data_IF_464929407011
#
_entry.id   IF_464929407011
#
_cell.length_a   1.000
_cell.length_b   1.000
_cell.length_c   1.000
_cell.angle_alpha   90.00
_cell.angle_beta   90.00
_cell.angle_gamma   90.00
#
_symmetry.space_group_name_H-M   'P 1'
#
loop_
_entity.id
_entity.type
_entity.pdbx_description
1 polymer ?
#
# COMPACT_ATOMS: atom_id res chain seq x y z
N UNK A 1 -28.80 -21.34 18.14
CA UNK A 1 -28.35 -20.77 17.04
C UNK A 1 -29.14 -19.69 16.45
N UNK A 2 -28.22 -18.22 15.83
CA UNK A 2 -29.11 -17.12 15.45
C UNK A 2 -29.32 -17.57 13.69
N UNK A 3 -30.04 -18.12 13.27
CA UNK A 3 -30.91 -18.44 12.00
C UNK A 3 -30.54 -17.09 10.98
N UNK A 4 -28.92 -16.91 11.15
CA UNK A 4 -28.61 -16.04 10.02
C UNK A 4 -28.81 -16.35 8.41
N UNK A 5 -29.20 -14.62 7.33
CA UNK A 5 -29.25 -14.79 5.91
C UNK A 5 -28.71 -14.10 5.23
N UNK A 6 -27.42 -14.51 4.16
CA UNK A 6 -26.93 -13.72 3.63
C UNK A 6 -27.50 -11.98 3.08
N UNK A 7 -26.95 -11.10 3.41
CA UNK A 7 -27.51 -9.35 3.40
C UNK A 7 -28.03 -9.28 5.04
N UNK A 8 -28.16 -9.77 6.02
CA UNK A 8 -28.15 -9.51 7.30
C UNK A 8 -26.81 -8.96 7.99
N UNK A 9 -27.55 -7.92 8.76
CA UNK A 9 -26.77 -6.94 9.46
C UNK A 9 -26.86 -7.20 10.75
N UNK A 10 -25.86 -7.22 11.61
CA UNK A 10 -25.60 -7.72 12.85
C UNK A 10 -24.54 -6.59 13.58
N UNK A 11 -25.65 -6.21 15.06
CA UNK A 11 -24.51 -5.27 15.80
C UNK A 11 -24.34 -5.81 17.12
N UNK A 12 -22.87 -6.00 17.45
CA UNK A 12 -22.66 -6.47 18.61
C UNK A 12 -21.84 -5.31 19.71
N UNK A 13 -22.84 -5.34 20.65
CA UNK A 13 -22.01 -4.68 21.81
C UNK A 13 -22.00 -5.05 23.10
N UNK A 14 -20.55 -4.64 23.57
CA UNK A 14 -20.83 -5.31 25.27
C UNK A 14 -21.09 -4.64 26.26
N UNK A 15 -21.89 -5.25 27.14
CA UNK A 15 -22.49 -4.66 27.75
C UNK A 15 -21.41 -5.52 29.58
N UNK A 16 -21.15 -4.47 30.11
CA UNK A 16 -20.66 -4.56 31.70
C UNK A 16 -21.57 -3.62 32.46
N UNK A 17 -22.10 -4.82 34.02
CA UNK A 17 -23.02 -4.51 34.77
C UNK A 17 -21.90 -4.85 36.31
N UNK A 18 -21.68 -3.34 36.83
CA UNK A 18 -20.72 -3.82 38.04
C UNK A 18 -22.09 -4.24 38.91
N UNK A 19 -21.60 -4.73 40.26
CA UNK A 19 -22.60 -5.70 41.63
C UNK A 19 -22.33 -4.56 42.90
N UNK A 20 -22.50 -3.34 42.47
CA UNK A 20 -23.20 -2.30 42.86
C UNK A 20 -24.63 -2.41 43.90
N UNK A 21 -24.38 -2.48 45.28
CA UNK A 21 -25.12 -2.95 45.93
C UNK A 21 -25.85 -1.32 46.75
N UNK A 22 -25.18 -0.47 46.93
CA UNK A 22 -25.29 0.46 47.66
C UNK A 22 -25.85 1.65 47.11
N UNK A 23 -25.17 2.11 45.22
CA UNK A 23 -26.39 3.05 44.58
C UNK A 23 -26.92 2.09 43.97
N UNK A 24 -26.96 0.74 43.45
CA UNK A 24 -27.91 0.36 42.05
C UNK A 24 -26.42 -0.41 40.81
N UNK A 25 -27.05 -1.33 40.51
CA UNK A 25 -25.66 -1.84 39.26
C UNK A 25 -25.22 -0.92 38.49
N UNK A 26 -24.35 0.17 38.06
CA UNK A 26 -23.74 0.61 37.15
C UNK A 26 -23.38 -0.34 35.81
N UNK A 27 -23.76 -0.30 34.69
CA UNK A 27 -24.32 -0.58 33.28
C UNK A 27 -22.95 -0.18 32.67
N UNK A 28 -22.41 0.16 31.93
CA UNK A 28 -21.39 0.26 30.55
C UNK A 28 -21.51 -0.20 29.74
N UNK A 29 -21.42 0.15 28.46
CA UNK A 29 -22.09 -0.11 27.06
C UNK A 29 -20.60 0.15 26.10
N UNK A 30 -19.75 -1.07 25.93
CA UNK A 30 -18.33 -0.73 24.98
C UNK A 30 -18.75 -0.35 23.77
N UNK A 31 -17.91 -0.29 22.32
CA UNK A 31 -17.93 -0.03 21.55
C UNK A 31 -19.58 -0.84 20.27
N UNK A 32 -19.93 -0.23 19.55
CA UNK A 32 -20.52 -1.48 18.79
C UNK A 32 -19.86 -1.61 17.94
N UNK A 33 -20.13 -2.76 17.35
CA UNK A 33 -19.44 -3.39 15.91
C UNK A 33 -20.63 -3.91 14.84
N UNK A 34 -20.32 -3.10 13.94
CA UNK A 34 -21.31 -3.82 12.91
C UNK A 34 -20.89 -4.78 11.63
N UNK A 35 -21.91 -6.22 12.01
CA UNK A 35 -21.02 -7.04 10.02
C UNK A 35 -22.33 -6.93 10.03
N UNK A 36 -21.92 -7.55 8.58
CA UNK A 36 -22.53 -7.90 7.68
C UNK A 36 -22.74 -9.63 7.20
N UNK A 37 -23.59 -10.13 7.08
CA UNK A 37 -23.49 -11.72 6.38
C UNK A 37 -23.66 -11.61 5.12
N UNK A 38 -22.41 -12.18 4.48
CA UNK A 38 -21.95 -12.29 3.23
C UNK A 38 -21.79 -13.85 3.02
N UNK A 39 -21.56 -14.07 1.54
CA UNK A 39 -20.78 -15.26 1.40
C UNK A 39 -19.67 -15.44 1.23
N UNK A 40 -18.74 -16.64 1.11
CA UNK A 40 -17.48 -16.64 1.15
C UNK A 40 -16.64 -16.08 0.07
N UNK A 41 -17.73 -16.59 -1.21
CA UNK A 41 -16.87 -15.59 -2.51
C UNK A 41 -17.48 -13.92 -2.67
N UNK A 42 -18.45 -13.67 -1.44
CA UNK A 42 -18.83 -11.99 -1.87
C UNK A 42 -17.46 -11.16 -0.72
N UNK A 43 -17.02 -12.02 0.57
CA UNK A 43 -16.02 -11.72 1.68
C UNK A 43 -14.21 -11.82 0.77
N UNK A 44 -14.10 -12.74 0.19
CA UNK A 44 -13.06 -12.88 -0.87
C UNK A 44 -12.93 -11.74 -1.40
N UNK A 45 -14.07 -11.17 -2.20
CA UNK A 45 -14.07 -10.56 -3.27
C UNK A 45 -13.57 -8.98 -2.83
N UNK A 46 -14.35 -8.51 -1.34
CA UNK A 46 -13.98 -7.02 -0.73
C UNK A 46 -12.50 -7.24 -0.41
N UNK A 47 -12.37 -8.40 0.45
CA UNK A 47 -11.27 -8.65 0.75
C UNK A 47 -9.78 -8.53 -0.38
N UNK A 48 -9.99 -8.96 -1.60
CA UNK A 48 -9.14 -8.82 -2.97
C UNK A 48 -9.06 -6.95 -3.39
N UNK A 49 -10.77 -6.41 -3.37
CA UNK A 49 -10.52 -5.36 -2.91
C UNK A 49 -9.63 -4.20 -2.26
N UNK A 50 -9.34 -4.92 -1.18
CA UNK A 50 -8.58 -4.16 -0.09
C UNK A 50 -7.06 -4.26 -0.09
N UNK A 51 -6.76 -5.48 -0.53
CA UNK A 51 -5.38 -5.91 -1.18
C UNK A 51 -5.16 -5.24 -2.07
N UNK A 52 -5.59 -4.81 -3.34
CA UNK A 52 -5.57 -3.91 -4.50
C UNK A 52 -5.37 -2.26 -3.94
N UNK A 53 -6.29 -2.06 -2.95
CA UNK A 53 -5.77 -0.96 -2.47
C UNK A 53 -4.57 -0.31 -1.69
N UNK A 54 -4.19 -1.70 -1.10
CA UNK A 54 -3.15 -1.74 -0.50
C UNK A 54 -1.65 -1.57 -1.21
N UNK A 55 -1.82 -2.55 -2.53
CA UNK A 55 -0.67 -2.64 -3.80
C UNK A 55 -0.67 -1.18 -4.03
N UNK A 56 -1.60 -0.41 -4.30
CA UNK A 56 -1.62 0.73 -5.23
C UNK A 56 -0.83 1.63 -4.10
N UNK A 57 -0.68 1.61 -3.11
CA UNK A 57 -0.46 2.60 -2.40
C UNK A 57 0.94 2.11 -2.17
N UNK A 58 1.38 0.76 -1.72
CA UNK A 58 2.87 0.38 -1.67
C UNK A 58 3.34 0.60 -3.59
N UNK A 59 2.94 0.51 -4.40
CA UNK A 59 3.54 0.89 -5.43
C UNK A 59 4.02 2.44 -5.45
N UNK A 60 3.09 3.53 -4.64
CA UNK A 60 3.19 4.78 -4.62
C UNK A 60 4.45 5.11 -3.79
N UNK A 61 4.32 4.15 -2.89
CA UNK A 61 5.50 4.26 -2.02
C UNK A 61 7.19 3.44 -2.90
N UNK A 62 6.80 2.41 -3.58
CA UNK A 62 8.18 2.33 -4.28
C UNK A 62 8.63 3.45 -5.15
N UNK A 63 7.29 3.76 -5.71
CA UNK A 63 8.15 5.26 -6.47
C UNK A 63 8.71 6.05 -5.85
N UNK A 64 8.46 6.86 -4.82
CA UNK A 64 8.84 7.66 -3.58
C UNK A 64 10.25 7.40 -3.50
N UNK A 65 10.20 5.62 -2.93
CA UNK A 65 11.84 5.42 -2.48
C UNK A 65 12.63 5.17 -3.73
N UNK A 66 12.17 5.40 -4.97
CA UNK A 66 12.83 5.16 -5.93
C UNK A 66 13.56 6.28 -6.35
N UNK A 67 12.51 7.74 -6.34
CA UNK A 67 12.85 8.53 -6.43
C UNK A 67 13.50 9.40 -5.43
N UNK A 68 13.86 8.95 -4.42
CA UNK A 68 14.86 8.89 -3.03
C UNK A 68 15.84 8.65 -3.92
N UNK A 69 16.29 7.55 -4.18
CA UNK A 69 17.49 6.92 -4.62
C UNK A 69 18.31 7.40 -6.03
N UNK A 70 17.25 7.67 -6.71
CA UNK A 70 17.49 8.33 -8.00
C UNK A 70 18.29 9.82 -7.77
N UNK A 71 17.72 10.79 -6.94
CA UNK A 71 17.85 12.01 -6.40
C UNK A 71 19.54 12.11 -5.52
N UNK A 72 19.59 11.03 -4.58
CA UNK A 72 21.14 10.41 -4.21
C UNK A 72 22.25 10.30 -5.03
N UNK A 73 21.75 9.54 -6.30
CA UNK A 73 22.77 9.29 -7.19
C UNK A 73 23.00 10.45 -8.03
N UNK A 74 21.91 11.27 -8.26
CA UNK A 74 22.14 12.84 -8.43
C UNK A 74 23.31 13.66 -8.16
N UNK A 75 22.94 13.54 -6.52
CA UNK A 75 23.88 14.47 -5.91
C UNK A 75 25.46 13.99 -5.57
N UNK A 76 25.68 12.50 -6.12
CA UNK A 76 27.38 11.71 -6.19
C UNK A 76 27.54 12.44 -7.63
N UNK A 77 26.69 12.58 -8.75
CA UNK A 77 27.09 12.87 -9.85
C UNK A 77 27.76 14.66 -9.82
N UNK A 78 26.86 15.27 -9.03
CA UNK A 78 26.95 16.89 -8.81
C UNK A 78 28.64 16.87 -7.97
N UNK A 79 28.50 16.25 -7.23
CA UNK A 79 29.86 16.07 -5.69
C UNK A 79 31.19 15.86 -6.74
N UNK A 80 30.92 15.04 -7.54
CA UNK A 80 32.33 14.32 -8.54
C UNK A 80 32.98 15.85 -9.32
N UNK A 81 31.80 16.70 -9.75
CA UNK A 81 31.61 17.76 -10.38
C UNK A 81 32.07 18.74 -9.34
N UNK A 82 31.85 18.93 -8.33
CA UNK A 82 32.52 20.06 -7.31
C UNK A 82 33.69 19.45 -7.21
N UNK A 83 34.41 18.03 -6.89
CA UNK A 83 35.75 17.42 -6.44
C UNK A 83 36.11 18.39 -7.93
N UNK A 84 36.12 18.07 -9.12
CA UNK A 84 36.68 18.53 -10.36
C UNK A 84 36.89 19.70 -10.27
N UNK A 85 36.12 20.64 -10.11
CA UNK A 85 36.07 22.30 -9.91
C UNK A 85 37.55 22.64 -9.17
N UNK A 86 37.32 22.15 -7.71
CA UNK A 86 37.99 22.58 -6.58
C UNK A 86 39.56 21.62 -7.08
N UNK A 87 39.87 20.92 -7.72
CA UNK A 87 41.30 20.04 -8.11
C UNK A 87 41.82 21.56 -9.62
N UNK A 88 40.80 21.65 -10.28
CA UNK A 88 41.11 22.79 -11.22
C UNK A 88 41.72 23.93 -10.35
N UNK A 89 40.81 24.45 -9.72
CA UNK A 89 41.43 25.82 -8.87
C UNK A 89 42.68 25.51 -8.58
N UNK A 90 43.25 24.37 -7.48
CA UNK A 90 44.37 24.05 -6.95
C UNK A 90 45.46 24.28 -8.52
N UNK A 91 45.02 23.89 -9.59
CA UNK A 91 45.47 24.17 -10.42
C UNK A 91 45.99 25.40 -11.18
N UNK A 92 45.54 26.54 -10.60
CA UNK A 92 45.61 27.70 -11.05
C UNK A 92 44.40 28.27 -11.90
N UNK A 93 44.02 27.26 -12.45
CA UNK A 93 42.82 27.80 -13.44
C UNK A 93 41.70 28.13 -12.71
N UNK A 94 40.77 29.94 -13.70
CA UNK A 94 39.72 29.99 -12.77
C UNK A 94 38.86 30.62 -14.01
N UNK A 95 37.37 30.17 -13.41
CA UNK A 95 36.38 30.38 -13.90
C UNK A 95 35.18 31.60 -13.36
N UNK A 96 35.13 32.65 -13.28
CA UNK A 96 34.45 33.15 -12.80
C UNK A 96 33.14 32.74 -12.45
N UNK A 97 32.30 31.76 -13.08
CA UNK A 97 31.34 30.76 -12.56
C UNK A 97 31.39 29.67 -11.70
N UNK A 98 32.43 29.41 -11.41
CA UNK A 98 32.59 28.19 -9.87
C UNK A 98 32.45 28.49 -8.96
N UNK A 99 32.15 29.65 -8.47
CA UNK A 99 31.75 29.80 -7.13
C UNK A 99 30.22 29.73 -6.47
N UNK A 100 29.66 30.30 -7.64
CA UNK A 100 28.12 29.97 -8.31
C UNK A 100 27.86 28.42 -8.41
N UNK A 101 28.07 27.83 -8.86
CA UNK A 101 28.05 26.67 -9.11
C UNK A 101 28.09 25.80 -8.02
N UNK A 102 29.28 25.93 -7.11
CA UNK A 102 29.95 25.26 -5.60
C UNK A 102 28.98 25.69 -4.62
N UNK A 103 28.43 26.64 -4.72
CA UNK A 103 27.30 27.09 -3.77
C UNK A 103 26.22 26.75 -4.18
N UNK A 104 25.60 26.20 -5.40
CA UNK A 104 24.39 25.41 -6.28
C UNK A 104 24.17 24.24 -5.34
N UNK A 105 25.71 23.76 -5.87
CA UNK A 105 25.62 22.17 -5.30
C UNK A 105 26.01 21.86 -4.02
N UNK A 106 26.29 22.80 -3.19
CA UNK A 106 26.44 22.20 -1.38
C UNK A 106 24.94 22.92 -1.06
N UNK A 107 24.06 23.72 -1.43
CA UNK A 107 22.80 24.05 -1.23
C UNK A 107 21.94 22.92 -1.54
N UNK A 108 22.19 22.14 -2.95
CA UNK A 108 21.10 21.34 -3.18
C UNK A 108 21.59 19.55 -2.67
N UNK A 109 22.64 19.22 -2.18
CA UNK A 109 23.16 18.57 -1.33
C UNK A 109 22.61 18.61 0.32
N UNK A 110 22.68 19.88 0.44
CA UNK A 110 22.00 20.28 1.68
C UNK A 110 20.71 19.28 2.23
N UNK A 111 20.18 20.64 1.04
CA UNK A 111 18.23 19.96 0.93
C UNK A 111 17.87 18.93 0.86
N UNK A 112 18.83 17.95 0.20
CA UNK A 112 18.60 16.47 -0.36
C UNK A 112 18.82 15.91 1.08
N UNK A 113 19.23 16.18 1.70
CA UNK A 113 19.57 15.20 3.18
C UNK A 113 18.33 15.57 3.66
N UNK A 114 17.72 16.33 4.17
CA UNK A 114 16.62 16.55 4.73
C UNK A 114 15.49 16.14 4.27
N UNK A 115 15.29 16.28 2.69
CA UNK A 115 14.13 15.38 2.15
C UNK A 115 14.29 13.95 2.02
N UNK A 116 15.16 13.49 2.09
CA UNK A 116 15.81 12.13 1.77
C UNK A 116 15.08 11.56 3.41
N UNK A 117 15.78 12.15 4.29
CA UNK A 117 15.32 11.41 5.61
C UNK A 117 13.67 11.64 6.17
N UNK A 118 12.93 13.07 5.30
CA UNK A 118 11.68 13.28 6.07
C UNK A 118 11.10 11.97 4.65
N UNK A 119 11.16 11.76 3.55
CA UNK A 119 10.58 10.86 2.67
C UNK A 119 10.97 8.91 3.59
N UNK A 120 11.66 8.97 3.53
CA UNK A 120 12.14 7.86 4.50
C UNK A 120 11.18 7.46 5.71
N UNK A 121 10.72 8.63 6.50
CA UNK A 121 10.13 8.47 7.85
C UNK A 121 8.96 8.08 7.35
N UNK A 122 8.33 8.96 6.36
CA UNK A 122 6.78 8.94 5.70
C UNK A 122 6.67 7.33 5.13
N UNK A 123 7.55 6.93 4.70
CA UNK A 123 7.49 5.66 3.75
C UNK A 123 7.63 5.07 4.69
N UNK A 124 8.66 4.89 5.92
CA UNK A 124 7.92 4.30 6.67
C UNK A 124 6.89 3.94 7.52
N UNK A 125 6.29 4.67 8.03
CA UNK A 125 5.43 4.76 8.76
C UNK A 125 3.77 4.34 7.66
N UNK A 126 4.09 4.59 6.83
CA UNK A 126 3.13 4.41 5.45
C UNK A 126 3.00 2.65 5.06
N UNK A 127 4.58 2.00 4.95
CA UNK A 127 4.42 1.08 5.08
C UNK A 127 4.12 -0.18 6.53
N UNK A 128 4.48 0.60 7.49
CA UNK A 128 3.88 -0.24 8.94
C UNK A 128 2.34 -0.32 8.94
N UNK A 129 1.67 0.69 8.47
CA UNK A 129 0.11 0.71 8.11
C UNK A 129 -0.19 -0.39 6.86
N UNK A 130 0.72 -0.58 6.15
CA UNK A 130 0.43 -1.59 5.31
C UNK A 130 0.17 -2.95 5.86
N UNK A 131 1.45 -3.20 6.57
CA UNK A 131 1.95 -4.27 7.67
C UNK A 131 1.00 -4.42 8.05
N UNK A 132 -0.29 -3.77 8.73
CA UNK A 132 -0.92 -4.25 9.78
C UNK A 132 -2.27 -4.23 8.85
N UNK A 133 -2.14 -3.25 8.05
CA UNK A 133 -3.74 -3.87 6.97
C UNK A 133 -3.58 -5.25 6.54
N UNK A 134 -2.75 -5.53 6.37
CA UNK A 134 -2.57 -7.15 5.84
C UNK A 134 -2.57 -8.25 6.69
N UNK A 135 -2.47 -8.24 8.11
CA UNK A 135 -2.62 -8.64 9.22
C UNK A 135 -4.22 -8.93 9.42
N UNK A 136 -4.93 -7.97 9.35
CA UNK A 136 -6.39 -7.61 9.73
C UNK A 136 -7.22 -8.66 8.45
N UNK A 137 -6.70 -8.61 6.86
CA UNK A 137 -6.68 -9.31 5.75
C UNK A 137 -6.71 -10.94 6.23
N UNK A 138 -5.45 -11.34 6.64
CA UNK A 138 -5.20 -12.84 7.22
C UNK A 138 -6.40 -13.19 8.39
N UNK A 139 -6.42 -11.91 9.34
CA UNK A 139 -7.34 -12.56 10.72
C UNK A 139 -8.85 -12.69 10.10
N UNK A 140 -9.50 -11.49 8.89
CA UNK A 140 -10.43 -11.82 8.45
C UNK A 140 -10.89 -13.31 7.58
N UNK A 141 -9.79 -13.76 6.71
CA UNK A 141 -9.98 -15.05 6.42
C UNK A 141 -9.87 -16.08 7.28
N UNK A 142 -8.77 -16.08 8.30
CA UNK A 142 -9.09 -16.79 9.02
C UNK A 142 -10.47 -17.13 9.93
N UNK A 143 -11.07 -16.28 10.72
CA UNK A 143 -11.72 -15.91 11.14
C UNK A 143 -13.54 -16.20 10.98
N UNK A 144 -13.20 -15.70 9.45
CA UNK A 144 -14.68 -16.40 8.51
C UNK A 144 -14.58 -17.73 8.40
N UNK A 145 -13.16 -18.52 8.19
CA UNK A 145 -12.77 -20.19 8.05
C UNK A 145 -12.86 -20.38 6.67
N UNK A 146 -12.62 -18.80 5.69
CA UNK A 146 -12.50 -18.96 4.49
C UNK A 146 -10.95 -19.09 3.60
N UNK A 147 -10.25 -19.25 4.42
CA UNK A 147 -8.82 -19.11 4.41
C UNK A 147 -8.47 -20.84 4.15
N UNK A 148 -7.21 -20.57 2.81
CA UNK A 148 -6.66 -22.24 2.37
C UNK A 148 -5.35 -21.78 2.97
N UNK A 149 -4.62 -23.09 3.03
CA UNK A 149 -3.29 -23.41 2.84
C UNK A 149 -2.43 -22.28 1.94
N UNK A 150 -2.83 -21.97 0.40
CA UNK A 150 -2.04 -21.63 -0.48
C UNK A 150 -2.31 -20.11 -0.55
N UNK A 151 -3.43 -19.33 0.36
CA UNK A 151 -3.42 -18.23 0.64
C UNK A 151 -2.92 -17.58 1.77
N UNK A 152 -3.15 -18.41 2.76
CA UNK A 152 -2.41 -18.53 3.93
C UNK A 152 -0.48 -18.50 3.34
N UNK A 153 -0.33 -19.17 2.90
CA UNK A 153 1.14 -19.39 2.61
C UNK A 153 1.68 -17.90 2.20
N UNK A 154 1.03 -17.44 1.12
CA UNK A 154 1.19 -16.53 -0.35
C UNK A 154 1.35 -14.99 0.74
N UNK A 155 -0.15 -14.92 1.92
CA UNK A 155 -0.23 -13.57 2.58
C UNK A 155 0.63 -14.10 3.84
N UNK A 156 1.21 -14.78 4.37
CA UNK A 156 2.24 -15.20 5.78
C UNK A 156 3.77 -15.00 4.96
N UNK A 157 4.22 -15.99 3.96
CA UNK A 157 5.35 -16.20 3.83
C UNK A 157 5.97 -14.75 2.39
N UNK A 158 5.08 -14.63 1.95
CA UNK A 158 5.60 -13.78 0.73
C UNK A 158 5.23 -12.65 0.48
N UNK A 159 4.13 -12.08 1.74
CA UNK A 159 3.59 -10.41 1.36
C UNK A 159 4.38 -10.02 2.88
N UNK A 160 3.60 -10.42 3.79
CA UNK A 160 3.85 -10.02 5.45
C UNK A 160 5.29 -10.30 5.91
N UNK A 161 5.99 -11.60 5.86
CA UNK A 161 7.31 -11.49 6.35
C UNK A 161 8.23 -10.59 5.48
N UNK A 162 7.99 -10.38 4.28
CA UNK A 162 9.21 -9.57 3.51
C UNK A 162 8.61 -7.63 4.12
N UNK A 163 7.69 -7.72 4.15
CA UNK A 163 7.04 -6.61 4.59
C UNK A 163 7.84 -6.08 5.53
N UNK A 164 7.50 -6.95 6.91
CA UNK A 164 8.14 -6.79 7.92
C UNK A 164 9.92 -6.54 8.06
N UNK A 165 9.84 -7.32 7.12
CA UNK A 165 11.44 -7.16 7.16
C UNK A 165 11.46 -5.42 6.49
N UNK A 166 11.17 -5.51 5.76
CA UNK A 166 10.98 -3.77 5.01
C UNK A 166 10.70 -2.77 6.34
N UNK A 167 10.06 -2.74 6.99
CA UNK A 167 9.36 -2.25 7.65
C UNK A 167 10.52 -1.70 9.44
N UNK A 168 10.75 -3.38 9.89
CA UNK A 168 11.87 -3.58 10.70
C UNK A 168 13.47 -3.26 10.62
N UNK A 169 13.52 -3.29 9.72
CA UNK A 169 15.08 -3.41 9.40
C UNK A 169 15.06 -2.19 8.03
N UNK A 170 14.76 -2.59 6.87
CA UNK A 170 15.59 -1.95 6.04
C UNK A 170 15.05 0.04 6.33
N UNK A 171 14.00 0.44 6.75
CA UNK A 171 13.84 1.69 6.58
C UNK A 171 14.64 2.34 7.57
N UNK A 172 14.73 1.60 9.08
CA UNK A 172 15.65 1.87 10.28
C UNK A 172 17.17 1.92 10.15
N UNK A 173 17.58 1.34 8.88
CA UNK A 173 18.84 1.12 8.45
C UNK A 173 19.15 2.11 7.55
N UNK A 174 18.27 2.53 6.55
CA UNK A 174 18.53 3.62 5.39
C UNK A 174 18.28 4.87 6.63
N UNK A 175 17.22 5.20 7.31
CA UNK A 175 17.25 6.20 8.22
C UNK A 175 18.66 6.44 9.32
N UNK A 176 19.05 5.15 9.40
CA UNK A 176 20.16 6.21 10.49
C UNK A 176 21.13 6.47 8.87
N UNK A 177 21.41 5.72 8.23
CA UNK A 177 22.65 6.44 6.72
C UNK A 177 22.75 7.75 6.82
N UNK A 178 20.66 7.64 5.98
CA UNK A 178 20.55 9.64 5.96
C UNK A 178 20.87 10.06 7.01
N UNK A 179 20.94 9.89 8.47
CA UNK A 179 21.48 10.82 9.36
C UNK A 179 22.94 10.87 9.67
N UNK A 180 24.01 9.61 8.86
CA UNK A 180 25.20 10.15 8.92
C UNK A 180 25.57 10.88 7.51
N UNK A 181 24.60 11.12 6.88
CA UNK A 181 25.00 11.85 5.60
C UNK A 181 24.60 13.01 6.19
N UNK A 182 23.31 13.54 6.54
CA UNK A 182 23.37 14.64 7.17
C UNK A 182 24.29 15.55 8.00
N UNK A 183 24.68 14.89 9.00
CA UNK A 183 25.56 15.16 10.24
C UNK A 183 27.11 15.53 9.19
N UNK A 184 27.35 14.88 8.33
CA UNK A 184 28.99 14.81 7.59
C UNK A 184 28.35 16.25 6.91
N UNK A 185 27.48 16.90 6.05
CA UNK A 185 26.79 18.11 5.86
C UNK A 185 27.21 19.14 7.30
N UNK A 186 26.55 19.03 7.87
CA UNK A 186 26.56 19.79 9.19
C UNK A 186 28.23 19.77 9.64
N UNK A 187 28.95 19.00 9.62
CA UNK A 187 30.45 18.67 9.91
C UNK A 187 31.30 19.23 9.00
N UNK A 188 30.64 19.78 7.77
CA UNK A 188 31.56 20.37 6.84
C UNK A 188 32.08 19.06 6.13
N UNK A 189 32.22 18.02 6.34
CA UNK A 189 32.66 16.84 6.09
C UNK A 189 32.47 16.15 4.87
N UNK A 190 33.45 15.02 3.94
CA UNK A 190 32.92 14.81 2.44
C UNK A 190 31.73 13.93 3.17
N UNK A 191 30.07 14.32 2.15
CA UNK A 191 29.42 13.11 2.17
C UNK A 191 29.61 11.95 1.30
N UNK A 192 30.29 11.89 0.93
CA UNK A 192 30.63 11.04 -0.33
C UNK A 192 29.77 9.14 -0.08
N UNK A 193 30.60 8.99 0.99
CA UNK A 193 30.86 7.99 1.62
C UNK A 193 29.62 7.25 2.20
N UNK A 194 28.93 8.38 2.21
CA UNK A 194 27.55 7.99 3.24
C UNK A 194 26.28 8.17 2.27
N UNK A 195 26.36 8.66 1.59
CA UNK A 195 25.13 8.97 0.47
C UNK A 195 25.36 7.61 -0.49
N UNK A 196 26.83 7.03 -0.78
CA UNK A 196 26.43 5.98 -1.54
C UNK A 196 26.36 4.57 -0.66
N UNK A 197 26.84 4.42 0.47
CA UNK A 197 26.17 3.69 1.25
C UNK A 197 24.77 3.32 1.45
N UNK A 198 23.84 4.74 1.36
CA UNK A 198 22.52 4.71 1.51
C UNK A 198 21.89 4.49 0.08
N UNK A 199 22.45 4.46 -1.11
CA UNK A 199 22.11 4.37 -2.14
C UNK A 199 21.66 2.90 -2.07
N UNK A 200 23.54 2.03 -1.82
CA UNK A 200 23.41 0.22 -1.94
C UNK A 200 22.06 0.17 -0.76
N UNK A 201 22.04 0.43 0.17
CA UNK A 201 20.50 0.04 1.00
C UNK A 201 19.51 0.22 0.75
N UNK A 202 19.11 1.63 -0.43
CA UNK A 202 18.36 1.55 -0.82
C UNK A 202 17.51 0.80 -2.08
N UNK A 203 18.98 0.38 -3.09
CA UNK A 203 18.85 -0.67 -3.80
C UNK A 203 18.27 -2.15 -3.24
N UNK A 204 18.91 -2.26 -2.08
CA UNK A 204 18.66 -3.84 -1.71
C UNK A 204 17.00 -3.76 -1.24
N UNK A 205 16.68 -3.13 -0.60
CA UNK A 205 15.57 -2.69 -0.13
C UNK A 205 14.40 -2.74 -1.23
N UNK A 206 14.71 -2.12 -2.33
CA UNK A 206 14.05 -1.82 -3.20
C UNK A 206 13.83 -3.11 -4.38
N UNK A 207 14.71 -3.89 -4.08
CA UNK A 207 14.62 -4.89 -4.66
C UNK A 207 13.74 -6.11 -3.83
N UNK A 208 13.35 -5.84 -2.84
CA UNK A 208 12.30 -6.77 -1.90
C UNK A 208 11.10 -6.06 -1.97
N UNK A 209 10.94 -4.80 -2.05
CA UNK A 209 9.61 -4.12 -2.23
C UNK A 209 9.33 -4.81 -3.50
N UNK A 210 9.87 -4.88 -4.84
CA UNK A 210 9.47 -5.28 -5.71
C UNK A 210 9.12 -6.56 -5.92
N UNK A 211 9.89 -7.45 -5.19
CA UNK A 211 9.25 -8.90 -4.74
C UNK A 211 7.91 -9.37 -4.28
N UNK A 212 7.75 -8.24 -3.05
CA UNK A 212 6.40 -8.17 -2.55
C UNK A 212 5.15 -7.86 -3.50
N UNK A 213 5.57 -6.43 -3.95
CA UNK A 213 4.79 -6.44 -5.67
C UNK A 213 4.20 -6.67 -6.57
N UNK A 214 5.35 -8.15 -6.80
CA UNK A 214 5.19 -9.10 -7.75
C UNK A 214 3.93 -10.09 -7.37
N UNK A 215 4.38 -10.14 -6.09
CA UNK A 215 3.60 -11.36 -5.59
C UNK A 215 1.80 -10.66 -5.45
N UNK A 216 1.69 -9.07 -5.51
CA UNK A 216 0.80 -8.87 -5.61
C UNK A 216 -0.05 -8.70 -6.85
N UNK A 217 0.68 -9.04 -7.72
CA UNK A 217 0.25 -8.73 -9.08
C UNK A 217 0.04 -10.22 -9.69
N UNK A 218 0.23 -11.51 -9.35
CA UNK A 218 -0.54 -12.85 -10.09
C UNK A 218 -1.73 -13.25 -9.79
N UNK A 219 -2.09 -12.30 -8.54
CA UNK A 219 -3.73 -12.28 -7.99
C UNK A 219 -4.23 -11.54 -8.30
N UNK A 220 -4.19 -10.18 -8.74
CA UNK A 220 -4.81 -9.07 -9.20
C UNK A 220 -5.33 -9.64 -10.93
N UNK A 221 -4.70 -10.22 -11.91
CA UNK A 221 -5.10 -10.41 -12.97
C UNK A 221 -5.81 -11.72 -13.15
N UNK A 222 -5.87 -12.27 -11.99
CA UNK A 222 -6.78 -13.40 -11.88
C UNK A 222 -8.13 -13.06 -11.37
N UNK A 223 -8.05 -12.45 -10.29
CA UNK A 223 -9.48 -11.30 -9.59
C UNK A 223 -9.90 -10.56 -10.58
N UNK A 224 -9.76 -9.68 -11.63
CA UNK A 224 -9.93 -8.89 -12.65
C UNK A 224 -10.43 -9.59 -13.55
N UNK A 225 -10.02 -10.62 -13.73
CA UNK A 225 -10.86 -12.00 -14.58
C UNK A 225 -11.94 -12.37 -14.16
N UNK A 226 -12.01 -12.63 -12.96
CA UNK A 226 -12.93 -13.18 -12.41
C UNK A 226 -14.46 -12.31 -12.23
N UNK A 227 -14.17 -10.87 -12.00
CA UNK A 227 -14.91 -9.60 -11.71
C UNK A 227 -15.18 -9.44 -13.29
N UNK A 228 -14.66 -9.28 -14.31
CA UNK A 228 -14.65 -9.10 -15.41
C UNK A 228 -15.99 -10.72 -16.13
N UNK A 229 -15.71 -11.96 -15.44
CA UNK A 229 -16.69 -12.90 -15.52
C UNK A 229 -18.08 -12.31 -15.13
N UNK A 230 -17.78 -12.07 -13.84
CA UNK A 230 -19.09 -11.74 -13.12
C UNK A 230 -19.95 -10.99 -13.55
N UNK A 231 -19.36 -9.52 -13.61
CA UNK A 231 -20.13 -8.47 -15.18
C UNK A 231 -20.21 -8.86 -16.08
N UNK A 232 -19.78 -10.30 -16.86
CA UNK A 232 -20.60 -10.64 -18.26
C UNK A 232 -21.48 -11.65 -17.60
N UNK A 233 -21.87 -12.34 -16.67
CA UNK A 233 -22.90 -12.90 -15.99
C UNK A 233 -24.02 -12.24 -15.99
N UNK A 234 -23.63 -10.90 -15.23
CA UNK A 234 -24.67 -10.20 -14.61
C UNK A 234 -25.40 -9.56 -16.10
N UNK A 235 -24.98 -8.77 -17.13
CA UNK A 235 -25.10 -8.19 -18.43
C UNK A 235 -25.82 -9.54 -19.23
N UNK A 236 -25.17 -10.82 -18.62
CA UNK A 236 -26.40 -11.63 -19.70
C UNK A 236 -27.67 -12.10 -19.41
N UNK A 237 -27.84 -12.14 -18.15
CA UNK A 237 -28.95 -12.49 -17.01
C UNK A 237 -29.85 -11.08 -17.56
N UNK A 238 -29.75 -9.87 -18.03
CA UNK A 238 -30.15 -8.42 -17.88
C UNK A 238 -30.59 -8.89 -18.96
N UNK A 239 -29.99 -9.12 -20.03
CA UNK A 239 -30.41 -9.18 -21.71
C UNK A 239 -31.65 -10.47 -21.72
N UNK A 240 -31.48 -11.33 -20.96
CA UNK A 240 -32.01 -12.80 -21.36
C UNK A 240 -33.47 -11.88 -20.46
N UNK A 241 -33.58 -11.55 -19.76
CA UNK A 241 -35.11 -10.81 -18.77
C UNK A 241 -35.74 -9.89 -19.58
N UNK A 242 -34.89 -8.99 -20.42
CA UNK A 242 -35.31 -7.86 -21.40
C UNK A 242 -35.36 -8.61 -22.54
N UNK A 243 -35.05 -9.67 -23.17
CA UNK A 243 -35.35 -10.71 -23.95
C UNK A 243 -36.94 -11.31 -23.80
N UNK A 244 -37.15 -11.67 -22.73
CA UNK A 244 -38.24 -12.75 -22.19
C UNK A 244 -39.45 -11.50 -22.07
N UNK A 245 -39.22 -10.59 -21.67
CA UNK A 245 -40.20 -9.28 -21.38
C UNK A 245 -40.39 -8.72 -22.49
N UNK A 246 -39.75 -8.86 -23.86
CA UNK A 246 -40.16 -8.14 -25.29
C UNK A 246 -40.46 -9.43 -25.51
N UNK A 247 -40.69 -10.76 -25.47
CA UNK A 247 -41.06 -11.71 -26.00
C UNK A 247 -42.52 -11.59 -25.45
N UNK A 248 -42.58 -11.62 -24.17
CA UNK A 248 -43.87 -11.59 -23.61
C UNK A 248 -45.09 -10.31 -24.10
N UNK A 249 -44.53 -9.32 -24.16
CA UNK A 249 -45.10 -7.92 -24.62
C UNK A 249 -45.71 -8.12 -26.05
N UNK A 250 -44.20 -8.84 -27.27
CA UNK A 250 -45.48 -9.08 -28.44
C UNK A 250 -46.02 -10.31 -28.74
N UNK A 251 -45.77 -11.14 -27.53
CA UNK A 251 -47.06 -12.12 -27.62
C UNK A 251 -48.71 -11.56 -27.10
N UNK A 252 -48.32 -10.65 -26.34
CA UNK A 252 -49.93 -9.94 -25.69
C UNK A 252 -50.15 -8.90 -26.78
N UNK A 253 -49.58 -8.42 -27.18
CA UNK A 253 -49.52 -7.36 -28.60
C UNK A 253 -50.28 -8.18 -29.65
N UNK A 254 -49.86 -9.04 -29.96
CA UNK A 254 -50.34 -10.29 -31.18
C UNK A 254 -51.85 -10.81 -30.84
N UNK A 255 -52.32 -11.09 -29.05
CA UNK A 255 -52.88 -11.80 -28.91
C UNK A 255 -54.37 -10.64 -28.81
N UNK A 256 -53.96 -9.67 -28.70
CA UNK A 256 -54.71 -8.03 -28.69
C UNK A 256 -55.44 -7.90 -30.16
N UNK A 257 -54.45 -8.26 -30.93
CA UNK A 257 -54.62 -8.04 -32.26
C UNK A 257 -55.34 -8.97 -32.95
N UNK A 258 -55.56 -10.21 -32.22
CA UNK A 258 -56.13 -11.46 -33.09
C UNK A 258 -57.87 -11.65 -32.45
N UNK A 259 -58.05 -10.34 -31.65
CA UNK A 259 -59.55 -9.91 -31.21
C UNK A 259 -60.47 -11.60 -30.07
N UNK A 260 -59.23 -11.69 -29.22
CA UNK A 260 -60.00 -12.46 -28.07
C UNK A 260 -59.76 -11.51 -26.63
N UNK A 261 -60.66 -11.35 -26.27
CA UNK A 261 -60.71 -10.73 -25.14
C UNK A 261 -61.25 -11.63 -23.89
#
# INVERSE_FOLDING_TARGET
PLDLKVGQKISLTVQAEDADNLSGPHQVHGETYHFEIVTDEELLSILYSKELNLRKRFEQIYLEVTQTRDDLAQRITQLKQAQTIKEKQKQGQADSRWPETLTEIQNAVAVSADRSLYGTRKNATETASIVESFYDIREELVNNGVATAQILGRIDDKILKPLTVIHEQDFPEVDQRLGLYRLAIEKNSDPMSEIQSSIELLDAMLVRMKSVLNEMQDLLEFHEAIEMLKNLIEREKELTEETKKFRKNKLLDRLKGLGLE
#
